data_IF_079824563857
#
_entry.id   IF_079824563857
#
_cell.length_a   1.000
_cell.length_b   1.000
_cell.length_c   1.000
_cell.angle_alpha   90.00
_cell.angle_beta   90.00
_cell.angle_gamma   90.00
#
_symmetry.space_group_name_H-M   'P 1'
#
loop_
_entity.id
_entity.type
_entity.pdbx_description
1 polymer ?
#
# COMPACT_ATOMS: atom_id res chain seq x y z
N UNK A 1 -29.16 -7.98 15.95
CA UNK A 1 -28.09 -8.70 16.38
C UNK A 1 -27.17 -7.18 16.61
N UNK A 2 -26.00 -7.62 17.43
CA UNK A 2 -24.95 -6.63 17.55
C UNK A 2 -23.71 -7.04 16.93
N UNK A 3 -23.57 -6.08 15.67
CA UNK A 3 -21.84 -6.11 14.62
C UNK A 3 -20.97 -5.86 15.19
N UNK A 4 -19.72 -6.69 15.52
CA UNK A 4 -18.66 -5.72 15.53
C UNK A 4 -17.54 -5.65 14.56
N UNK A 5 -16.91 -3.86 14.81
CA UNK A 5 -16.18 -3.92 13.36
C UNK A 5 -15.41 -4.91 13.28
N UNK A 6 -14.97 -5.25 12.00
CA UNK A 6 -13.38 -6.04 11.94
C UNK A 6 -12.16 -4.90 12.08
N UNK A 7 -11.45 -5.85 12.07
CA UNK A 7 -9.62 -5.09 12.87
C UNK A 7 -9.03 -5.72 11.43
N UNK A 8 -8.16 -4.46 10.64
CA UNK A 8 -6.96 -5.25 9.83
C UNK A 8 -5.75 -4.89 10.68
N UNK A 9 -4.53 -5.08 10.30
CA UNK A 9 -3.34 -5.06 10.96
C UNK A 9 -2.32 -4.49 9.45
N UNK A 10 -1.80 -3.41 9.29
CA UNK A 10 -1.50 -3.17 7.92
C UNK A 10 0.06 -3.02 8.67
N UNK A 11 1.36 -3.55 7.84
CA UNK A 11 2.55 -3.33 8.13
C UNK A 11 3.51 -2.72 7.32
N UNK A 12 3.55 -1.77 7.88
CA UNK A 12 4.58 -0.48 6.46
C UNK A 12 3.67 0.60 6.60
N UNK A 13 4.02 2.01 7.33
CA UNK A 13 3.26 3.04 6.92
C UNK A 13 4.33 3.48 5.46
N UNK A 14 4.69 3.16 4.74
CA UNK A 14 4.82 3.21 3.10
C UNK A 14 3.51 3.71 2.14
N UNK A 15 3.70 4.70 0.92
CA UNK A 15 2.23 4.48 0.35
C UNK A 15 1.10 3.94 -0.09
N UNK A 16 1.81 2.79 -0.01
CA UNK A 16 0.88 1.06 -0.34
C UNK A 16 0.09 0.36 0.98
N UNK A 17 0.80 1.21 1.76
CA UNK A 17 0.40 0.35 3.34
C UNK A 17 -0.57 1.69 3.92
N UNK A 18 -0.71 3.01 3.59
CA UNK A 18 -1.70 3.84 3.87
C UNK A 18 -2.30 3.98 3.02
N UNK A 19 -2.70 4.03 1.92
CA UNK A 19 -3.93 3.91 0.79
C UNK A 19 -4.36 2.65 1.22
N UNK A 20 -3.61 1.41 1.24
CA UNK A 20 -4.88 0.04 1.88
C UNK A 20 -5.28 0.44 3.40
N UNK A 21 -4.59 1.29 4.30
CA UNK A 21 -5.39 1.44 5.46
C UNK A 21 -6.55 2.55 5.53
N UNK A 22 -6.28 3.64 4.16
CA UNK A 22 -7.17 4.54 4.08
C UNK A 22 -8.41 3.85 3.58
N UNK A 23 -8.73 2.56 2.48
CA UNK A 23 -9.43 2.00 2.38
C UNK A 23 -9.99 0.99 2.95
N UNK A 24 -9.70 0.28 3.87
CA UNK A 24 -9.92 -0.80 4.82
C UNK A 24 -10.90 0.10 5.83
N UNK A 25 -10.45 1.49 6.18
CA UNK A 25 -11.36 2.67 6.99
C UNK A 25 -12.56 3.30 6.40
N UNK A 26 -12.37 3.41 5.22
CA UNK A 26 -13.54 4.11 4.13
C UNK A 26 -14.48 2.74 4.48
N UNK A 27 -14.03 1.55 4.20
CA UNK A 27 -15.33 0.17 4.34
C UNK A 27 -15.65 0.23 5.33
N UNK A 28 -15.02 0.81 7.00
CA UNK A 28 -15.55 0.65 8.22
C UNK A 28 -14.74 -0.22 8.86
N UNK A 29 -13.88 -0.77 8.94
CA UNK A 29 -12.79 -1.38 9.55
C UNK A 29 -11.90 -0.32 10.44
N UNK A 30 -11.86 -1.15 11.24
CA UNK A 30 -10.34 -0.34 12.49
C UNK A 30 -9.31 -0.75 11.83
N UNK A 31 -8.46 0.31 11.82
CA UNK A 31 -7.13 -0.42 11.05
C UNK A 31 -5.81 0.03 12.18
N UNK A 32 -4.89 -0.99 12.07
CA UNK A 32 -3.81 -0.41 13.34
C UNK A 32 -2.84 -0.49 12.00
N UNK A 33 -1.98 0.52 11.83
CA UNK A 33 -0.58 0.16 10.79
C UNK A 33 0.71 0.68 12.29
N UNK A 34 1.56 -0.61 11.39
CA UNK A 34 2.91 -0.50 12.33
C UNK A 34 4.11 -0.23 11.34
N UNK A 35 5.07 0.71 11.26
CA UNK A 35 5.82 0.93 11.03
C UNK A 35 7.33 1.05 11.56
N UNK A 36 8.31 0.53 10.89
CA UNK A 36 9.64 0.47 11.85
C UNK A 36 10.85 1.24 12.36
N UNK A 37 10.52 2.21 10.73
CA UNK A 37 10.72 3.75 11.23
C UNK A 37 10.66 4.80 11.98
N UNK A 38 11.09 5.77 12.65
CA UNK A 38 9.99 6.98 13.56
C UNK A 38 9.12 7.56 12.29
N UNK A 39 8.43 8.48 13.15
CA UNK A 39 7.81 8.98 11.89
C UNK A 39 8.36 10.50 11.37
N UNK A 40 8.30 9.93 10.17
CA UNK A 40 8.86 11.15 8.97
C UNK A 40 8.47 12.65 9.07
N UNK A 41 7.52 12.84 9.29
CA UNK A 41 6.80 13.87 9.69
C UNK A 41 8.24 14.78 10.73
N UNK A 42 8.35 14.35 11.43
CA UNK A 42 9.35 15.02 12.92
C UNK A 42 10.22 15.41 12.20
N UNK A 43 10.97 16.47 12.54
CA UNK A 43 11.77 17.42 11.69
C UNK A 43 13.56 16.72 12.11
N UNK A 44 13.35 15.62 12.96
CA UNK A 44 14.57 14.99 12.76
C UNK A 44 14.33 14.13 12.02
N UNK A 45 13.41 13.55 11.33
CA UNK A 45 13.28 12.37 10.74
C UNK A 45 13.72 12.97 8.96
N UNK A 46 12.98 14.05 8.76
CA UNK A 46 12.60 14.96 7.50
C UNK A 46 13.93 15.37 7.17
N UNK A 47 15.69 15.60 8.25
CA UNK A 47 16.59 15.87 7.80
C UNK A 47 17.39 14.77 7.15
N UNK A 48 16.94 13.59 7.90
CA UNK A 48 17.24 12.26 7.77
C UNK A 48 17.13 11.91 5.72
N UNK A 49 15.86 11.76 5.53
CA UNK A 49 15.06 11.39 4.92
C UNK A 49 15.31 12.62 3.36
N UNK A 50 15.78 13.69 3.57
CA UNK A 50 16.06 14.69 2.01
C UNK A 50 17.19 14.30 1.74
N UNK A 51 17.98 13.41 2.27
CA UNK A 51 19.35 12.79 1.72
C UNK A 51 19.13 11.54 0.62
N UNK A 52 18.37 11.33 0.51
CA UNK A 52 17.83 10.11 -0.07
C UNK A 52 16.40 10.36 -0.82
N UNK A 53 15.70 11.74 -1.11
CA UNK A 53 15.18 11.90 -1.94
C UNK A 53 15.15 11.40 -2.97
N UNK A 54 14.40 10.85 -3.83
CA UNK A 54 14.20 10.53 -5.23
C UNK A 54 12.92 11.04 -5.86
N UNK A 55 12.31 11.44 -7.12
CA UNK A 55 11.34 11.41 -7.71
C UNK A 55 10.72 10.37 -8.32
N UNK A 56 10.15 9.86 -7.99
CA UNK A 56 8.72 8.78 -8.62
C UNK A 56 8.31 8.89 -10.29
N UNK A 57 8.19 8.32 -10.80
CA UNK A 57 7.61 8.26 -11.84
C UNK A 57 6.02 7.47 -10.99
N UNK A 58 5.05 8.63 -11.24
CA UNK A 58 3.21 7.50 -11.29
C UNK A 58 2.81 7.91 -12.54
N UNK A 59 2.29 6.50 -12.75
CA UNK A 59 1.88 6.50 -13.73
C UNK A 59 0.10 6.16 -13.57
N UNK A 60 -0.96 6.50 -14.87
CA UNK A 60 -2.26 5.63 -14.66
C UNK A 60 -2.83 4.85 -13.46
N UNK A 61 -1.96 3.68 -13.48
CA UNK A 61 -2.33 2.63 -12.60
C UNK A 61 -2.43 3.15 -11.08
N UNK A 62 -1.09 3.90 -11.03
CA UNK A 62 -1.00 5.07 -9.54
C UNK A 62 -2.72 5.34 -9.44
N UNK A 63 -2.44 6.13 -10.29
CA UNK A 63 -3.13 7.51 -9.78
C UNK A 63 -4.48 6.92 -9.89
N UNK A 64 -4.56 6.16 -10.87
CA UNK A 64 -6.15 5.48 -10.62
C UNK A 64 -6.65 4.66 -9.01
N UNK A 65 -5.45 4.37 -8.40
CA UNK A 65 -5.73 3.32 -7.39
C UNK A 65 -5.51 4.01 -6.28
N UNK A 66 -5.11 6.08 -6.40
CA UNK A 66 -5.38 6.89 -5.33
C UNK A 66 -7.18 7.62 -5.30
N UNK A 67 -7.24 7.17 -6.66
CA UNK A 67 -8.22 8.27 -6.78
C UNK A 67 -9.66 7.10 -6.70
N UNK A 68 -9.55 6.24 -6.89
CA UNK A 68 -10.35 4.60 -6.54
C UNK A 68 -10.78 4.79 -4.72
N UNK A 69 -9.36 5.18 -4.25
CA UNK A 69 -9.94 5.62 -2.58
C UNK A 69 -10.39 6.76 -2.31
N UNK A 70 -9.91 8.00 -2.45
CA UNK A 70 -10.18 9.28 -2.36
C UNK A 70 -9.91 10.15 -3.29
N UNK A 71 -10.99 10.30 -4.34
CA UNK A 71 -10.81 11.28 -4.91
C UNK A 71 -10.64 12.83 -4.56
N UNK A 72 -10.73 13.50 -3.77
CA UNK A 72 -9.94 14.39 -2.92
C UNK A 72 -8.50 14.32 -2.72
N UNK A 73 -7.97 13.54 -2.67
CA UNK A 73 -6.19 13.12 -2.06
C UNK A 73 -5.75 13.27 -3.67
N UNK A 74 -6.51 12.27 -4.64
CA UNK A 74 -5.73 12.34 -5.99
C UNK A 74 -5.95 13.44 -6.19
N UNK A 75 -6.78 14.50 -6.64
CA UNK A 75 -6.83 15.67 -7.10
C UNK A 75 -5.70 16.80 -6.32
N UNK A 76 -5.16 16.75 -5.09
CA UNK A 76 -4.62 17.21 -4.46
C UNK A 76 -2.97 16.77 -4.80
N UNK A 77 -3.15 15.63 -5.01
CA UNK A 77 -1.39 15.19 -5.25
C UNK A 77 -1.36 15.47 -7.08
N UNK A 78 -2.24 15.31 -7.86
CA UNK A 78 -1.96 15.69 -9.08
C UNK A 78 -1.74 17.36 -9.28
N UNK A 79 -1.90 18.21 -8.46
CA UNK A 79 -1.61 19.67 -8.18
C UNK A 79 0.13 19.84 -7.71
N UNK A 80 0.66 18.91 -7.62
CA UNK A 80 1.86 18.49 -6.80
C UNK A 80 3.20 18.01 -8.46
N UNK A 81 2.61 17.28 -8.62
CA UNK A 81 3.30 16.73 -9.57
C UNK A 81 3.93 17.11 -10.98
N UNK A 82 4.83 16.87 -11.90
CA UNK A 82 5.27 16.97 -13.13
C UNK A 82 5.24 16.55 -14.13
N UNK A 83 4.65 16.63 -15.26
CA UNK A 83 4.43 16.13 -16.23
C UNK A 83 5.41 15.44 -17.03
N UNK A 84 5.29 14.30 -17.68
CA UNK A 84 6.99 13.60 -17.96
C UNK A 84 6.08 12.86 -19.69
N UNK A 85 6.21 14.61 -20.37
CA UNK A 85 5.73 13.55 -21.68
C UNK A 85 6.24 12.61 -22.89
N UNK A 86 7.51 12.32 -22.54
CA UNK A 86 7.95 11.67 -23.26
C UNK A 86 9.48 11.49 -22.68
N UNK A 87 10.40 10.86 -23.52
CA UNK A 87 11.72 10.76 -22.67
C UNK A 87 12.51 11.34 -23.88
N UNK A 88 13.64 12.28 -22.91
CA UNK A 88 14.54 12.32 -23.98
C UNK A 88 15.76 11.68 -24.04
N UNK A 89 16.45 11.34 -24.70
CA UNK A 89 17.69 10.60 -25.39
C UNK A 89 18.70 11.13 -26.10
N UNK A 90 19.90 11.59 -24.72
CA UNK A 90 20.87 12.20 -25.49
C UNK A 90 21.54 10.89 -25.74
N UNK A 91 22.28 11.45 -27.02
CA UNK A 91 23.58 10.76 -27.47
C UNK A 91 25.27 11.05 -27.09
N UNK A 92 25.65 10.06 -27.12
CA UNK A 92 27.29 10.18 -26.79
C UNK A 92 27.99 11.12 -27.93
N UNK A 93 27.04 11.78 -28.71
CA UNK A 93 27.92 13.02 -30.09
C UNK A 93 27.30 14.38 -29.19
N UNK A 94 26.12 14.25 -28.58
CA UNK A 94 25.30 15.74 -27.48
C UNK A 94 24.27 16.04 -28.63
N UNK A 95 23.81 14.87 -29.35
CA UNK A 95 22.57 15.03 -29.95
C UNK A 95 21.45 14.60 -29.11
N UNK A 96 20.10 15.14 -29.13
CA UNK A 96 19.51 15.08 -28.32
C UNK A 96 18.37 14.78 -29.40
N UNK A 97 17.06 13.82 -28.86
CA UNK A 97 16.40 13.25 -29.61
C UNK A 97 14.96 12.79 -28.35
N UNK A 98 13.94 13.54 -28.92
CA UNK A 98 13.02 13.16 -28.04
C UNK A 98 12.00 12.76 -28.98
N UNK A 99 11.28 11.29 -27.63
CA UNK A 99 10.79 10.38 -28.21
C UNK A 99 9.15 10.80 -27.07
N UNK A 100 8.08 10.69 -27.46
CA UNK A 100 7.08 11.07 -26.74
C UNK A 100 6.30 9.75 -26.41
N UNK A 101 5.85 9.65 -25.16
CA UNK A 101 4.91 8.52 -24.70
C UNK A 101 4.13 7.88 -25.12
N UNK A 102 3.39 9.29 -25.87
CA UNK A 102 2.14 9.08 -26.25
C UNK A 102 1.49 10.08 -27.42
N UNK A 103 0.76 10.07 -28.44
CA UNK A 103 0.39 10.83 -29.77
C UNK A 103 -0.94 11.47 -28.88
N UNK A 104 -1.97 11.07 -28.00
CA UNK A 104 -3.15 11.65 -27.62
C UNK A 104 -2.65 12.70 -26.26
N UNK A 105 -1.36 12.90 -26.01
CA UNK A 105 -0.70 13.93 -25.03
C UNK A 105 -0.55 13.17 -23.53
N UNK A 106 -0.90 11.55 -22.93
CA UNK A 106 -0.73 11.26 -22.08
C UNK A 106 0.49 10.96 -21.91
N UNK A 107 0.70 10.72 -20.38
CA UNK A 107 2.17 10.96 -19.51
C UNK A 107 1.94 10.27 -18.25
N UNK A 108 3.55 10.29 -18.52
CA UNK A 108 3.95 9.63 -16.71
C UNK A 108 3.88 11.08 -16.08
N UNK A 109 3.51 10.72 -14.97
CA UNK A 109 4.14 12.06 -14.00
C UNK A 109 5.47 12.19 -13.39
N UNK A 110 6.46 12.55 -12.84
CA UNK A 110 7.34 12.77 -11.68
C UNK A 110 6.62 13.58 -10.41
N UNK A 111 6.52 12.69 -9.28
CA UNK A 111 5.97 12.79 -8.06
C UNK A 111 7.58 12.80 -6.88
N UNK A 112 7.65 13.53 -6.46
CA UNK A 112 8.06 13.32 -4.67
C UNK A 112 7.92 12.28 -3.62
N UNK A 113 8.60 11.76 -3.67
CA UNK A 113 8.39 10.46 -2.92
C UNK A 113 8.12 10.71 -1.47
N UNK A 114 8.59 11.48 -0.51
CA UNK A 114 8.32 11.92 0.87
C UNK A 114 7.30 12.60 0.89
N UNK A 115 7.32 13.82 -0.17
CA UNK A 115 5.47 14.34 -0.32
C UNK A 115 4.57 13.54 -0.41
N UNK A 116 4.42 12.39 -1.60
CA UNK A 116 3.72 11.49 -1.67
C UNK A 116 3.54 10.88 -0.37
N UNK A 117 4.65 10.15 0.65
CA UNK A 117 4.48 9.58 1.65
C UNK A 117 3.68 10.17 2.77
N UNK A 118 4.63 11.46 3.33
CA UNK A 118 3.66 12.67 4.14
C UNK A 118 2.15 12.49 3.66
N UNK A 119 1.84 12.71 2.69
CA UNK A 119 0.56 13.38 2.19
C UNK A 119 -0.71 12.53 2.53
N UNK A 120 -0.29 11.39 2.11
CA UNK A 120 -0.48 9.59 2.85
C UNK A 120 -0.95 9.54 4.19
N UNK A 121 -0.15 9.83 4.33
CA UNK A 121 -0.02 9.43 6.23
C UNK A 121 -0.40 10.47 6.84
N UNK A 122 -0.91 11.79 6.41
CA UNK A 122 -1.79 12.88 6.93
C UNK A 122 -2.73 12.22 7.03
N UNK A 123 -3.57 12.00 5.72
CA UNK A 123 -4.64 11.39 5.84
C UNK A 123 -5.25 9.85 6.65
N UNK A 124 -4.44 9.43 6.43
CA UNK A 124 -4.75 8.02 7.34
C UNK A 124 -4.55 8.47 8.66
N UNK A 125 -3.85 9.31 9.25
CA UNK A 125 -3.56 10.24 10.40
C UNK A 125 -4.75 10.76 11.22
N UNK A 126 -5.49 11.19 9.88
CA UNK A 126 -6.62 12.01 10.10
C UNK A 126 -8.17 11.10 10.09
N UNK A 127 -8.13 9.85 9.67
CA UNK A 127 -8.79 9.33 9.47
C UNK A 127 -9.14 9.00 11.51
N UNK A 128 -10.18 8.81 12.18
CA UNK A 128 -10.30 8.52 12.94
C UNK A 128 -10.76 6.62 13.62
N UNK A 129 -10.94 6.22 12.46
CA UNK A 129 -11.02 4.39 12.95
C UNK A 129 -9.15 3.61 12.41
N UNK A 130 -8.42 4.90 11.74
CA UNK A 130 -6.97 4.27 12.13
C UNK A 130 -6.14 4.86 13.17
N UNK A 131 -5.51 4.00 13.66
CA UNK A 131 -4.06 4.10 14.57
C UNK A 131 -2.86 4.05 14.08
N UNK A 132 -1.71 4.57 14.45
CA UNK A 132 -0.32 4.38 13.27
C UNK A 132 0.59 4.11 14.49
N UNK A 133 2.15 3.71 14.79
CA UNK A 133 2.15 3.05 15.40
C UNK A 133 3.77 2.72 15.46
N UNK A 134 4.51 3.96 15.27
CA UNK A 134 6.04 4.00 14.90
C UNK A 134 6.72 3.43 15.57
N UNK A 135 7.97 3.39 15.02
CA UNK A 135 9.31 2.34 15.81
C UNK A 135 9.07 1.08 16.03
N UNK A 136 7.91 0.41 15.82
CA UNK A 136 7.51 -1.03 15.52
C UNK A 136 7.55 -1.67 14.66
N UNK A 137 9.34 -2.64 14.26
CA UNK A 137 9.47 -3.40 13.62
C UNK A 137 8.84 -4.86 13.53
N UNK A 138 7.85 -5.27 12.49
CA UNK A 138 7.40 -6.68 12.56
C UNK A 138 8.46 -7.57 12.58
N UNK A 139 9.38 -8.29 13.16
CA UNK A 139 10.22 -9.65 12.82
C UNK A 139 9.89 -10.85 13.04
N UNK A 140 8.45 -11.57 13.27
CA UNK A 140 8.39 -12.38 13.07
C UNK A 140 6.59 -12.45 13.12
N UNK A 141 5.49 -13.41 12.39
CA UNK A 141 4.23 -13.17 12.15
C UNK A 141 4.68 -14.97 12.47
N UNK A 142 3.31 -15.70 13.33
CA UNK A 142 3.14 -16.62 14.06
C UNK A 142 1.55 -16.75 13.12
N UNK A 143 1.25 -17.67 11.86
CA UNK A 143 -0.03 -17.72 11.38
C UNK A 143 -0.71 -18.31 12.01
N UNK A 144 -0.39 -19.75 12.90
CA UNK A 144 -0.43 -20.67 13.28
C UNK A 144 -1.46 -20.18 14.69
N UNK A 145 -0.56 -19.80 15.33
CA UNK A 145 -0.75 -18.74 17.05
C UNK A 145 -1.07 -17.08 17.08
N UNK A 146 -1.54 -17.40 15.86
CA UNK A 146 -2.21 -15.56 15.47
C UNK A 146 -1.27 -14.45 15.70
N UNK A 147 -0.53 -14.53 15.90
CA UNK A 147 0.64 -13.24 16.64
C UNK A 147 1.31 -12.48 15.94
N UNK A 148 2.13 -11.25 15.69
CA UNK A 148 2.79 -10.93 15.85
C UNK A 148 3.96 -10.54 16.27
N UNK A 149 5.09 -10.38 16.09
CA UNK A 149 6.26 -10.45 17.23
C UNK A 149 6.80 -9.06 16.52
N UNK A 150 6.66 -7.92 17.21
CA UNK A 150 7.65 -6.74 16.85
C UNK A 150 8.27 -6.34 17.92
N UNK A 151 9.70 -5.54 17.31
CA UNK A 151 10.82 -5.42 17.80
C UNK A 151 10.49 -3.60 18.15
N UNK A 152 10.56 -3.03 19.63
CA UNK A 152 10.67 -1.59 19.53
C UNK A 152 12.20 -1.16 19.28
N UNK A 153 11.77 -0.19 18.25
CA UNK A 153 13.45 -0.31 18.18
C UNK A 153 14.25 0.93 19.35
N UNK A 154 13.25 1.41 20.17
CA UNK A 154 13.62 2.94 20.99
C UNK A 154 14.17 1.46 22.66
N UNK A 155 13.50 0.40 22.87
CA UNK A 155 13.71 -0.17 24.33
C UNK A 155 14.45 -1.17 23.69
N UNK A 156 14.87 -2.03 22.51
CA UNK A 156 15.13 -3.59 21.91
C UNK A 156 14.65 -4.26 22.83
N UNK A 157 13.24 -4.00 22.83
CA UNK A 157 12.29 -4.80 23.97
C UNK A 157 11.70 -5.37 22.39
N UNK A 158 11.06 -6.82 22.63
CA UNK A 158 10.35 -7.23 21.72
C UNK A 158 8.78 -7.42 22.33
N UNK A 159 7.70 -6.10 21.86
CA UNK A 159 6.41 -6.68 22.30
C UNK A 159 5.46 -7.51 21.44
N UNK A 160 5.02 -8.32 22.35
CA UNK A 160 4.12 -9.29 21.41
C UNK A 160 2.49 -8.75 21.55
N UNK A 161 2.19 -8.17 20.35
CA UNK A 161 0.78 -7.80 20.66
C UNK A 161 -0.56 -8.56 20.52
N UNK A 162 -1.27 -9.10 21.76
CA UNK A 162 -2.04 -9.78 21.74
C UNK A 162 -3.20 -8.92 21.42
N UNK A 163 -4.81 -9.11 20.89
CA UNK A 163 -4.96 -10.52 19.82
C UNK A 163 -4.86 -10.40 18.51
N UNK A 164 -5.23 -11.60 17.86
CA UNK A 164 -6.07 -11.64 16.44
C UNK A 164 -5.86 -11.65 14.75
N UNK A 165 -4.86 -13.01 14.93
CA UNK A 165 -5.22 -14.14 13.88
C UNK A 165 -4.90 -14.57 12.28
N UNK A 166 -4.91 -15.58 11.44
CA UNK A 166 -4.43 -16.10 10.01
C UNK A 166 -5.30 -16.85 9.77
N UNK A 167 -5.40 -16.93 8.48
CA UNK A 167 -6.74 -17.91 7.70
C UNK A 167 -7.24 -16.72 6.54
N UNK A 168 -8.72 -16.26 6.73
CA UNK A 168 -9.49 -15.09 6.16
C UNK A 168 -8.45 -13.72 6.21
N UNK A 169 -7.02 -13.59 6.47
CA UNK A 169 -6.77 -12.94 7.91
C UNK A 169 -5.47 -12.32 7.45
N UNK A 170 -4.29 -12.53 6.79
CA UNK A 170 -3.14 -11.72 5.87
C UNK A 170 -3.14 -12.13 4.72
N UNK A 171 -2.88 -10.55 4.17
CA UNK A 171 -2.39 -10.64 2.71
C UNK A 171 -0.98 -9.50 2.83
N UNK A 172 -0.30 -10.02 1.55
CA UNK A 172 0.93 -9.02 1.42
C UNK A 172 1.00 -8.28 0.17
N UNK A 173 0.63 -7.12 0.48
CA UNK A 173 0.68 -5.65 -0.84
C UNK A 173 1.97 -5.58 -1.25
N UNK A 174 2.01 -4.84 -2.79
CA UNK A 174 3.17 -3.71 -3.23
C UNK A 174 4.92 -4.55 -2.94
N UNK A 175 5.69 -4.11 -2.32
CA UNK A 175 7.06 -4.59 -2.69
C UNK A 175 7.56 -5.76 -1.33
N UNK A 176 6.26 -5.99 -0.53
CA UNK A 176 7.07 -7.06 0.46
C UNK A 176 5.88 -8.48 -0.22
N UNK A 177 5.46 -8.04 -1.45
CA UNK A 177 4.98 -9.50 -2.31
C UNK A 177 5.91 -9.41 -3.66
N UNK A 178 5.76 -8.43 -4.39
CA UNK A 178 6.72 -8.33 -5.33
C UNK A 178 7.83 -7.24 -5.50
N UNK A 179 8.89 -7.35 -5.75
CA UNK A 179 10.33 -7.20 -5.62
C UNK A 179 10.54 -6.59 -6.94
N UNK A 180 10.49 -5.62 -7.62
CA UNK A 180 11.05 -5.40 -9.08
C UNK A 180 12.04 -4.46 -9.55
N UNK A 181 13.11 -4.84 -10.39
CA UNK A 181 13.83 -3.84 -10.69
C UNK A 181 13.05 -1.88 -11.13
N UNK A 182 13.76 -1.52 -10.93
CA UNK A 182 13.31 -0.15 -11.58
C UNK A 182 13.39 0.98 -12.08
N UNK A 183 13.96 -0.29 -13.39
CA UNK A 183 13.55 0.38 -14.83
C UNK A 183 12.76 0.47 -15.32
N UNK A 184 11.20 0.01 -14.97
CA UNK A 184 9.86 0.15 -15.72
C UNK A 184 9.12 1.70 -15.00
N UNK A 185 9.85 1.81 -13.88
CA UNK A 185 9.12 2.87 -13.12
C UNK A 185 7.54 2.07 -12.26
N UNK A 186 7.63 1.40 -12.58
CA UNK A 186 6.00 0.04 -11.69
C UNK A 186 6.18 -0.36 -10.76
N UNK A 187 6.61 -0.43 -9.73
CA UNK A 187 6.88 -0.84 -8.20
C UNK A 187 5.75 -0.30 -7.45
N UNK A 188 5.70 0.77 -7.28
CA UNK A 188 4.98 1.67 -6.72
C UNK A 188 3.62 1.70 -7.31
N UNK A 189 3.61 1.96 -8.49
CA UNK A 189 2.24 2.09 -9.04
C UNK A 189 1.25 0.23 -8.95
N UNK A 190 2.09 -0.43 -8.83
CA UNK A 190 1.56 -2.18 -8.76
C UNK A 190 0.86 -2.18 -7.59
N UNK A 191 1.80 -1.49 -6.85
CA UNK A 191 1.75 -1.71 -5.31
C UNK A 191 0.66 -0.90 -4.98
N UNK A 192 -0.11 0.16 -5.43
CA UNK A 192 -1.03 0.97 -5.24
C UNK A 192 -2.35 0.66 -5.98
N UNK A 193 -2.25 0.00 -7.24
CA UNK A 193 -3.32 -0.97 -7.90
C UNK A 193 -3.22 -1.93 -7.18
N UNK A 194 -2.54 -2.91 -6.45
CA UNK A 194 -3.01 -4.19 -5.83
C UNK A 194 -3.67 -3.78 -4.70
N UNK A 195 -3.81 -2.30 -4.10
CA UNK A 195 -4.71 -1.81 -3.02
C UNK A 195 -6.34 -2.11 -4.16
N UNK A 196 -6.43 -1.37 -4.67
CA UNK A 196 -7.27 -1.07 -5.91
C UNK A 196 -8.40 -2.21 -6.20
N UNK A 197 -7.29 -3.45 -6.30
CA UNK A 197 -7.64 -4.52 -7.09
C UNK A 197 -8.42 -5.44 -5.66
N UNK A 198 -7.65 -5.25 -4.49
CA UNK A 198 -8.19 -5.75 -3.56
C UNK A 198 -9.44 -5.58 -3.03
N UNK A 199 -9.49 -4.17 -3.07
CA UNK A 199 -10.96 -3.75 -2.61
C UNK A 199 -11.79 -3.72 -3.56
N UNK A 200 -11.83 -3.59 -4.86
CA UNK A 200 -12.67 -4.72 -6.21
C UNK A 200 -13.25 -6.08 -5.48
N UNK A 201 -12.24 -6.98 -5.40
CA UNK A 201 -12.53 -8.13 -5.21
C UNK A 201 -13.53 -8.40 -4.10
N UNK A 202 -12.59 -7.21 -2.78
CA UNK A 202 -13.81 -7.58 -1.52
C UNK A 202 -14.79 -6.86 -1.86
N UNK A 203 -15.62 -6.21 -2.39
CA UNK A 203 -16.91 -5.34 -3.08
C UNK A 203 -17.65 -6.81 -3.73
N UNK A 204 -16.96 -6.93 -4.46
CA UNK A 204 -17.60 -8.34 -5.74
C UNK A 204 -17.97 -9.46 -4.56
N UNK A 205 -17.23 -9.95 -3.97
CA UNK A 205 -17.44 -10.94 -2.77
C UNK A 205 -18.69 -10.53 -1.85
N UNK A 206 -18.81 -9.45 -1.90
CA UNK A 206 -19.16 -8.95 -0.62
C UNK A 206 -19.01 -8.94 0.92
N UNK A 207 -17.39 -8.81 0.61
CA UNK A 207 -17.05 -8.68 2.29
C UNK A 207 -17.42 -7.61 3.05
N UNK A 208 -17.79 -7.83 3.91
CA UNK A 208 -17.95 -6.20 5.38
C UNK A 208 -17.18 -5.83 5.99
N UNK A 209 -17.10 -4.97 6.41
CA UNK A 209 -16.11 -4.29 7.58
C UNK A 209 -16.88 -4.82 8.95
N UNK A 210 -17.75 -5.64 8.93
CA UNK A 210 -18.92 -6.16 10.71
C UNK A 210 -18.74 -7.65 10.69
N UNK A 211 -18.56 -8.01 11.67
CA UNK A 211 -18.36 -9.54 12.09
C UNK A 211 -20.04 -9.73 12.20
N UNK A 212 -20.23 -10.70 12.14
CA UNK A 212 -21.36 -11.28 12.99
C UNK A 212 -21.43 -11.36 14.20
N UNK A 213 -21.77 -10.93 15.33
CA UNK A 213 -21.32 -11.58 16.61
C UNK A 213 -21.53 -13.23 16.36
N UNK A 214 -20.29 -13.90 16.69
CA UNK A 214 -20.00 -15.26 17.03
C UNK A 214 -20.86 -15.47 18.08
N UNK A 215 -21.52 -16.58 18.10
CA UNK A 215 -21.94 -17.02 19.69
C UNK A 215 -20.42 -18.16 20.00
N UNK A 216 -20.84 -17.57 21.63
CA UNK A 216 -19.27 -18.32 22.44
C UNK A 216 -19.64 -19.67 22.29
N UNK A 217 -18.87 -19.74 21.24
CA UNK A 217 -18.13 -21.72 21.63
C UNK A 217 -17.43 -22.20 20.08
N UNK A 218 -17.70 -21.12 18.82
CA UNK A 218 -17.12 -21.73 17.32
C UNK A 218 -15.87 -21.33 17.33
N UNK A 219 -14.89 -21.98 17.30
CA UNK A 219 -13.99 -21.22 17.10
C UNK A 219 -12.94 -21.34 15.97
N UNK A 220 -13.96 -21.64 15.02
CA UNK A 220 -13.62 -21.46 13.08
C UNK A 220 -14.51 -21.01 12.44
N UNK A 221 -15.01 -20.00 12.65
CA UNK A 221 -15.58 -18.96 11.90
C UNK A 221 -14.88 -18.30 10.84
N UNK A 222 -14.77 -19.48 9.62
CA UNK A 222 -14.12 -19.02 8.51
C UNK A 222 -15.02 -17.64 7.81
N UNK A 223 -14.52 -16.44 7.27
CA UNK A 223 -15.25 -16.41 6.61
C UNK A 223 -14.97 -16.17 4.46
N UNK A 224 -16.27 -17.41 4.60
CA UNK A 224 -16.07 -18.15 2.95
C UNK A 224 -15.82 -16.50 2.01
N UNK A 225 -16.33 -15.23 1.92
CA UNK A 225 -16.28 -14.29 1.75
C UNK A 225 -15.05 -13.69 1.29
N UNK A 226 -14.40 -13.55 2.42
CA UNK A 226 -12.97 -13.21 2.86
C UNK A 226 -11.66 -14.08 1.90
N UNK A 227 -12.31 -15.45 2.14
CA UNK A 227 -11.55 -16.67 1.36
C UNK A 227 -11.64 -16.43 -0.58
N UNK A 228 -12.32 -16.22 -0.37
CA UNK A 228 -12.35 -16.24 -2.40
C UNK A 228 -12.11 -15.01 -2.36
N UNK A 229 -12.26 -14.03 -2.01
CA UNK A 229 -11.71 -12.61 -2.48
C UNK A 229 -10.39 -12.46 -2.38
N UNK A 230 -9.35 -13.19 -1.06
CA UNK A 230 -7.93 -13.51 -1.57
C UNK A 230 -8.03 -14.58 -2.15
N UNK A 231 -8.23 -15.48 -2.50
CA UNK A 231 -7.57 -16.45 -3.68
C UNK A 231 -7.70 -15.54 -4.83
N UNK A 232 -8.73 -15.31 -5.41
CA UNK A 232 -9.06 -14.55 -6.75
C UNK A 232 -7.84 -13.44 -6.43
N UNK A 233 -7.76 -12.76 -5.42
CA UNK A 233 -6.65 -12.07 -5.79
C UNK A 233 -5.52 -12.61 -6.26
N UNK A 234 -4.78 -13.52 -5.00
CA UNK A 234 -3.25 -14.36 -5.42
C UNK A 234 -3.67 -14.84 -6.85
N UNK A 235 -4.46 -15.67 -7.53
CA UNK A 235 -4.84 -16.22 -8.35
C UNK A 235 -4.66 -15.22 -9.76
N UNK A 236 -5.14 -13.88 -9.78
CA UNK A 236 -5.48 -13.37 -10.60
C UNK A 236 -4.25 -12.04 -10.92
N UNK A 237 -3.89 -11.79 -9.64
CA UNK A 237 -2.63 -10.90 -9.56
C UNK A 237 -1.07 -11.20 -9.41
N UNK A 238 -1.02 -12.91 -9.54
CA UNK A 238 0.75 -13.15 -9.70
C UNK A 238 0.62 -13.48 -11.22
N UNK A 239 -0.32 -13.79 -12.12
CA UNK A 239 -0.12 -13.39 -13.02
C UNK A 239 0.64 -12.05 -14.12
N UNK A 240 -0.22 -10.88 -13.71
CA UNK A 240 -0.12 -9.70 -13.65
C UNK A 240 1.03 -9.24 -13.11
N UNK A 241 1.38 -9.62 -11.93
CA UNK A 241 2.95 -9.43 -11.15
C UNK A 241 4.22 -9.78 -11.83
N UNK A 242 4.16 -11.29 -12.61
CA UNK A 242 5.36 -12.05 -12.93
C UNK A 242 5.65 -11.05 -14.33
N UNK A 243 4.27 -10.38 -15.18
CA UNK A 243 4.37 -10.21 -16.82
C UNK A 243 5.02 -8.97 -16.12
N UNK A 244 4.95 -7.90 -15.18
CA UNK A 244 5.39 -6.69 -15.23
C UNK A 244 6.82 -6.81 -14.91
N UNK A 245 7.71 -8.13 -13.85
CA UNK A 245 8.43 -8.11 -13.15
C UNK A 245 9.50 -8.32 -14.59
N UNK A 246 8.82 -9.62 -15.11
CA UNK A 246 9.53 -9.60 -16.74
C UNK A 246 9.67 -8.86 -17.53
N UNK A 247 8.73 -7.95 -17.76
CA UNK A 247 8.68 -6.61 -18.48
C UNK A 247 9.85 -5.57 -18.06
N UNK A 248 10.13 -5.27 -16.82
CA UNK A 248 10.92 -4.79 -15.90
C UNK A 248 12.21 -5.13 -16.08
N UNK A 249 12.71 -6.71 -16.29
CA UNK A 249 14.21 -7.25 -16.93
C UNK A 249 14.13 -6.68 -17.84
N UNK A 250 13.33 -6.67 -18.94
CA UNK A 250 13.32 -6.73 -20.44
C UNK A 250 13.42 -5.28 -21.17
N UNK A 251 13.45 -4.23 -20.29
CA UNK A 251 13.83 -2.86 -20.60
C UNK A 251 14.87 -1.64 -20.35
#
# INVERSE_FOLDING_TARGET
>A
MSSTPRKVVVVGAGPVGCLAAMAFAKQGWRVDIYEGRPDMRLPSSKAENQQRSINLAISHRGIAAIEAVDPAVSQRFMQTVIPMRGRMIHSLKGDLDSQLYDRDGQCINSIDRALLNEELLDEASASGNIRIFFKHKVVAADFDQKSITMRNMDTKEGTCAKPYHYKDRVIILGDAAHSMVPFYGQGLNCGLEDVRILMTLFLQEGVKATSPSAKAGSTDNIDQSLVRALDRYSEGRYEDLIAICELAMDN
#
